data_IF_376746778866
#
_entry.id   IF_376746778866
#
_cell.length_a   1.000
_cell.length_b   1.000
_cell.length_c   1.000
_cell.angle_alpha   90.00
_cell.angle_beta   90.00
_cell.angle_gamma   90.00
#
_symmetry.space_group_name_H-M   'P 1'
#
loop_
_entity.id
_entity.type
_entity.pdbx_description
1 polymer ?
#
# COMPACT_ATOMS: atom_id res chain seq x y z
N UNK A 1 31.12 -9.90 -23.27
CA UNK A 1 30.75 -10.16 -21.78
C UNK A 1 29.69 -9.40 -21.49
N UNK A 2 28.56 -9.65 -21.49
CA UNK A 2 27.33 -9.00 -20.56
C UNK A 2 27.56 -8.54 -19.26
N UNK A 3 27.09 -7.26 -18.74
CA UNK A 3 27.28 -6.54 -17.32
C UNK A 3 26.45 -6.59 -17.05
N UNK A 4 26.95 -7.80 -15.83
CA UNK A 4 26.10 -8.13 -15.09
C UNK A 4 24.90 -7.60 -14.11
N UNK A 5 25.61 -6.23 -14.03
CA UNK A 5 24.90 -4.91 -13.11
C UNK A 5 23.69 -4.47 -13.79
N UNK A 6 23.66 -5.06 -15.41
CA UNK A 6 22.64 -4.14 -16.42
C UNK A 6 21.50 -5.00 -16.50
N UNK A 7 21.69 -6.41 -15.82
CA UNK A 7 20.63 -7.64 -16.44
C UNK A 7 19.04 -7.31 -15.41
N UNK A 8 18.11 -7.58 -15.93
CA UNK A 8 16.76 -7.62 -15.24
C UNK A 8 16.93 -8.75 -13.83
N UNK A 9 16.50 -8.36 -12.71
CA UNK A 9 16.19 -9.39 -11.96
C UNK A 9 15.01 -10.55 -12.19
N UNK A 10 13.88 -9.64 -12.84
CA UNK A 10 12.92 -10.63 -13.17
C UNK A 10 12.95 -10.83 -14.63
N UNK A 11 13.33 -12.23 -15.52
CA UNK A 11 13.51 -12.41 -16.83
C UNK A 11 12.50 -12.91 -17.53
N UNK A 12 12.33 -12.84 -18.61
CA UNK A 12 11.34 -14.00 -19.69
C UNK A 12 12.43 -15.34 -19.84
N UNK A 13 12.19 -16.33 -20.05
CA UNK A 13 13.30 -17.47 -20.68
C UNK A 13 14.07 -16.67 -21.87
N UNK A 14 13.64 -16.12 -22.19
CA UNK A 14 14.37 -14.95 -23.65
C UNK A 14 15.75 -14.30 -23.50
N UNK A 15 15.83 -13.85 -21.78
CA UNK A 15 16.27 -12.46 -20.97
C UNK A 15 15.69 -11.54 -21.34
N UNK A 16 14.51 -11.09 -21.61
CA UNK A 16 13.74 -9.79 -21.37
C UNK A 16 12.89 -9.43 -20.66
N UNK A 17 12.93 -8.37 -20.11
CA UNK A 17 12.18 -7.60 -19.10
C UNK A 17 10.61 -8.48 -18.51
N UNK A 18 10.11 -8.58 -17.89
CA UNK A 18 8.58 -8.72 -17.70
C UNK A 18 7.64 -7.86 -17.97
N UNK A 19 6.84 -7.62 -19.12
CA UNK A 19 5.64 -7.17 -19.41
C UNK A 19 4.99 -6.97 -18.60
N UNK A 20 4.25 -6.14 -17.50
CA UNK A 20 3.47 -5.79 -16.38
C UNK A 20 2.01 -6.57 -16.55
N UNK A 21 1.97 -5.99 -18.21
CA UNK A 21 0.50 -6.27 -18.50
C UNK A 21 -0.06 -7.40 -18.69
N UNK A 22 0.92 -8.28 -19.82
CA UNK A 22 0.85 -9.78 -19.41
C UNK A 22 1.65 -10.32 -18.46
N UNK A 23 2.19 -10.15 -17.73
CA UNK A 23 1.59 -10.72 -15.76
C UNK A 23 0.96 -10.88 -15.28
N UNK A 24 0.05 -9.45 -15.80
CA UNK A 24 -0.98 -9.12 -14.77
C UNK A 24 -2.27 -10.17 -15.62
N UNK A 25 -2.54 -10.19 -16.87
CA UNK A 25 -3.67 -10.44 -17.92
C UNK A 25 -3.36 -12.61 -17.85
N UNK A 26 -1.69 -13.21 -17.56
CA UNK A 26 -1.75 -14.07 -17.82
C UNK A 26 -1.45 -15.10 -16.13
N UNK A 27 -0.87 -14.72 -15.41
CA UNK A 27 -0.51 -14.74 -14.26
C UNK A 27 -1.27 -14.33 -12.94
N UNK A 28 -1.74 -13.05 -12.82
CA UNK A 28 -2.30 -12.32 -11.72
C UNK A 28 -4.26 -12.59 -11.95
N UNK A 29 -4.53 -12.17 -12.61
CA UNK A 29 -6.06 -12.41 -12.79
C UNK A 29 -6.20 -13.70 -12.80
N UNK A 30 -5.72 -14.51 -13.47
CA UNK A 30 -6.21 -16.09 -13.27
C UNK A 30 -5.78 -16.96 -12.20
N UNK A 31 -4.73 -16.60 -11.21
CA UNK A 31 -4.96 -16.99 -9.81
C UNK A 31 -5.87 -16.27 -8.87
N UNK A 32 -6.52 -14.94 -9.07
CA UNK A 32 -7.19 -13.82 -8.44
C UNK A 32 -8.39 -15.01 -8.41
N UNK A 33 -9.08 -15.61 -9.50
CA UNK A 33 -10.21 -16.68 -9.92
C UNK A 33 -10.15 -17.83 -9.36
N UNK A 34 -8.94 -18.70 -9.16
CA UNK A 34 -8.99 -19.86 -8.38
C UNK A 34 -8.75 -19.40 -6.84
N UNK A 35 -8.71 -18.34 -6.87
CA UNK A 35 -8.93 -17.72 -4.95
C UNK A 35 -10.31 -17.75 -4.86
N UNK A 36 -10.86 -17.22 -5.73
CA UNK A 36 -12.37 -17.15 -5.41
C UNK A 36 -12.37 -14.96 -5.35
N UNK A 37 -11.28 -14.60 -5.58
CA UNK A 37 -11.72 -12.79 -5.26
C UNK A 37 -11.91 -12.07 -6.84
N UNK A 38 -12.99 -11.38 -6.31
CA UNK A 38 -13.67 -10.44 -7.70
C UNK A 38 -12.74 -9.09 -7.67
N UNK A 39 -11.90 -9.47 -9.30
CA UNK A 39 -11.56 -8.27 -9.44
C UNK A 39 -11.95 -7.49 -10.45
N UNK A 40 -12.91 -6.11 -9.78
CA UNK A 40 -13.22 -4.61 -10.32
C UNK A 40 -12.25 -4.20 -11.26
N UNK A 41 -12.64 -3.98 -12.52
CA UNK A 41 -11.74 -3.68 -13.56
C UNK A 41 -10.43 -2.73 -13.59
N UNK A 42 -10.58 -1.61 -12.29
CA UNK A 42 -9.53 -0.73 -12.12
C UNK A 42 -8.19 -1.11 -11.91
N UNK A 43 -8.19 -2.00 -10.68
CA UNK A 43 -7.13 -1.92 -9.69
C UNK A 43 -6.35 -3.32 -9.72
N UNK A 44 -5.50 -3.25 -10.91
CA UNK A 44 -4.63 -4.75 -10.84
C UNK A 44 -3.57 -4.46 -9.38
N UNK A 45 -2.40 -4.63 -10.05
CA UNK A 45 -1.00 -4.21 -9.15
C UNK A 45 -1.61 -2.73 -7.74
N UNK A 46 -2.55 -1.93 -8.39
CA UNK A 46 -2.42 -0.61 -7.65
C UNK A 46 -3.45 -0.87 -6.42
N UNK A 47 -4.21 -2.03 -6.37
CA UNK A 47 -5.29 -2.55 -5.70
C UNK A 47 -3.75 -3.24 -3.82
N UNK A 48 -2.80 -4.12 -4.75
CA UNK A 48 -1.81 -4.37 -3.71
C UNK A 48 -1.44 -2.84 -3.24
N UNK A 49 -0.86 -2.60 -3.98
CA UNK A 49 0.05 -1.10 -3.31
C UNK A 49 -0.92 -0.02 -2.29
N UNK A 50 -2.28 0.23 -2.63
CA UNK A 50 -3.29 0.44 -1.68
C UNK A 50 -3.33 -0.14 -0.05
N UNK A 51 -3.95 -1.71 -0.69
CA UNK A 51 -3.54 -2.41 0.81
C UNK A 51 -2.46 -2.45 1.36
N UNK A 52 -1.31 -2.46 0.97
CA UNK A 52 -0.03 -2.23 1.46
C UNK A 52 0.21 -0.89 2.40
N UNK A 53 0.13 0.17 1.63
CA UNK A 53 -0.61 1.22 2.43
C UNK A 53 -1.34 1.46 3.38
N UNK A 54 -2.53 0.82 3.39
CA UNK A 54 -3.73 0.50 4.14
C UNK A 54 -3.21 -0.16 5.47
N UNK A 55 -2.69 -1.08 5.23
CA UNK A 55 -2.01 -2.34 6.42
C UNK A 55 -0.64 -1.48 7.51
N UNK A 56 0.44 -0.57 6.26
CA UNK A 56 1.21 0.10 7.10
C UNK A 56 0.79 1.20 7.99
N UNK A 57 -0.15 1.92 7.54
CA UNK A 57 -1.11 3.06 8.30
C UNK A 57 -1.76 2.30 9.61
N UNK A 58 -2.51 0.75 9.82
CA UNK A 58 -3.20 0.13 10.78
C UNK A 58 -2.45 -0.55 11.73
N UNK A 59 -1.06 -0.33 11.52
CA UNK A 59 -0.03 -1.05 12.36
C UNK A 59 0.71 0.51 13.10
N UNK A 60 0.48 1.51 12.93
CA UNK A 60 0.47 2.67 13.10
C UNK A 60 2.00 3.71 12.47
N UNK A 61 2.35 3.06 11.30
CA UNK A 61 3.54 3.69 10.83
C UNK A 61 3.53 5.27 10.68
N UNK A 62 4.23 5.91 10.66
CA UNK A 62 4.44 7.24 10.35
C UNK A 62 3.78 7.56 9.25
N UNK A 63 3.73 8.73 8.68
CA UNK A 63 3.11 9.43 7.36
C UNK A 63 4.66 9.18 6.81
N UNK A 64 5.38 9.70 7.68
CA UNK A 64 7.18 10.05 6.71
C UNK A 64 7.30 8.63 6.58
N UNK A 65 7.51 7.88 7.09
CA UNK A 65 7.74 6.48 6.55
C UNK A 65 6.89 5.58 5.78
N UNK A 66 5.29 6.02 6.07
CA UNK A 66 5.20 5.31 4.40
C UNK A 66 5.33 5.81 3.00
N UNK A 67 5.45 7.62 3.31
CA UNK A 67 6.12 8.37 1.69
C UNK A 67 7.03 7.50 1.49
N UNK A 68 8.45 7.20 2.43
CA UNK A 68 9.66 6.59 2.22
C UNK A 68 9.12 5.73 1.78
N UNK A 69 8.93 4.34 1.69
CA UNK A 69 8.42 3.17 1.67
C UNK A 69 7.48 2.65 0.05
N UNK A 70 6.74 3.94 -0.12
CA UNK A 70 5.90 3.82 -1.20
C UNK A 70 6.30 4.62 -2.24
N UNK A 71 8.12 4.98 -2.30
CA UNK A 71 8.64 6.05 -3.06
C UNK A 71 8.19 7.31 -3.40
N UNK A 72 7.13 7.66 -2.59
CA UNK A 72 6.15 9.29 -3.20
C UNK A 72 7.08 10.58 -2.11
N UNK A 73 7.54 11.08 -3.19
CA UNK A 73 8.11 12.66 -3.29
C UNK A 73 7.60 13.01 -1.56
N UNK A 74 8.45 14.16 -1.25
CA UNK A 74 8.35 14.66 0.25
C UNK A 74 6.58 15.79 -0.04
N UNK A 75 6.09 15.52 0.82
CA UNK A 75 4.81 16.44 0.98
C UNK A 75 3.90 15.62 0.32
N UNK A 76 3.49 14.99 -1.11
CA UNK A 76 2.81 14.13 -1.30
C UNK A 76 1.76 13.30 -0.96
N UNK A 77 0.69 13.60 -0.89
CA UNK A 77 -0.68 12.72 -0.51
C UNK A 77 -0.14 11.31 -0.53
N UNK A 78 -0.21 10.68 0.56
CA UNK A 78 -0.45 9.21 0.74
C UNK A 78 -2.19 8.31 0.60
N UNK A 79 -3.29 9.68 0.96
CA UNK A 79 -4.47 9.71 1.24
C UNK A 79 -4.61 8.97 0.01
N UNK A 80 -4.35 8.87 -1.26
CA UNK A 80 -5.25 7.77 -2.06
C UNK A 80 -5.12 6.37 -2.60
N UNK A 81 -3.51 6.26 -1.60
CA UNK A 81 -3.53 5.18 -1.53
C UNK A 81 -4.36 4.38 -0.18
N UNK A 82 -4.76 5.39 0.73
CA UNK A 82 -5.34 5.43 2.21
C UNK A 82 -6.55 4.92 2.29
N UNK A 83 -7.61 4.18 1.96
CA UNK A 83 -8.89 3.16 2.19
C UNK A 83 -8.69 2.85 3.57
N UNK A 84 -8.56 3.16 4.63
CA UNK A 84 -8.53 2.77 5.71
C UNK A 84 -10.10 3.11 6.37
N UNK A 85 -11.12 1.96 6.15
CA UNK A 85 -12.58 1.86 6.32
C UNK A 85 -12.66 2.29 8.32
N UNK A 86 -11.28 2.31 8.94
CA UNK A 86 -11.36 2.57 10.48
C UNK A 86 -10.81 3.58 10.52
N UNK A 87 -11.07 4.78 10.18
CA UNK A 87 -10.84 6.23 10.96
C UNK A 87 -11.53 6.49 12.26
N UNK A 88 -12.88 5.84 12.35
CA UNK A 88 -14.00 5.98 13.19
C UNK A 88 -12.93 5.65 14.43
N UNK A 89 -12.50 4.76 14.67
CA UNK A 89 -12.29 4.06 16.31
C UNK A 89 -10.80 4.92 16.53
N UNK A 90 -10.24 5.46 15.57
CA UNK A 90 -8.70 6.75 16.16
C UNK A 90 -9.26 7.53 16.66
N UNK A 91 -10.56 8.39 15.81
CA UNK A 91 -10.89 9.49 16.12
C UNK A 91 -10.97 9.64 17.74
N UNK A 92 -11.89 8.38 18.31
CA UNK A 92 -12.44 7.93 19.66
C UNK A 92 -10.93 7.82 20.47
N UNK A 93 -10.40 7.41 20.30
CA UNK A 93 -9.01 7.03 20.76
C UNK A 93 -8.73 8.56 21.23
N UNK A 94 -8.28 9.42 20.07
CA UNK A 94 -7.53 10.46 20.71
C UNK A 94 -8.67 11.48 21.27
N UNK A 95 -9.62 11.53 20.93
CA UNK A 95 -10.83 12.39 21.74
C UNK A 95 -11.01 12.29 23.14
N UNK A 96 -10.78 10.70 23.42
CA UNK A 96 -10.49 10.42 24.92
C UNK A 96 -9.40 10.27 25.78
N UNK A 97 -8.79 10.83 25.10
CA UNK A 97 -7.11 11.31 25.47
C UNK A 97 -7.19 12.35 25.97
N UNK A 98 -7.54 13.08 25.07
CA UNK A 98 -7.65 14.81 25.10
C UNK A 98 -8.81 15.09 26.13
N UNK A 99 -9.68 14.82 26.19
CA UNK A 99 -10.64 15.17 27.20
C UNK A 99 -10.39 14.74 29.02
N UNK A 100 -9.12 13.67 28.81
CA UNK A 100 -8.57 13.05 30.58
C UNK A 100 -7.53 14.27 30.80
N UNK A 101 -7.19 14.82 30.03
CA UNK A 101 -6.01 15.76 30.17
C UNK A 101 -6.38 17.36 30.91
N UNK A 102 -7.58 17.86 30.31
CA UNK A 102 -7.99 18.82 30.80
C UNK A 102 -8.71 18.56 32.19
N UNK A 103 -9.63 17.52 32.47
CA UNK A 103 -10.28 16.97 33.60
C UNK A 103 -9.39 17.27 34.61
N UNK A 104 -7.82 17.23 34.67
CA UNK A 104 -6.90 17.58 36.22
C UNK A 104 -6.20 18.79 36.82
N UNK A 105 -7.01 19.89 35.71
CA UNK A 105 -6.67 21.66 36.27
C UNK A 105 -7.78 21.78 37.02
N UNK A 106 -8.53 21.83 38.09
CA UNK A 106 -9.32 22.61 38.84
C UNK A 106 -9.70 21.95 40.23
N UNK A 107 -8.24 22.49 41.65
CA UNK A 107 -9.05 22.66 42.41
C UNK A 107 -7.91 23.17 42.76
#
# INVERSE_FOLDING_TARGET
MEDVRNRPLFATRNGTPWDQNLLLKRKFRPLLRALGIQVTRVDGFHAFRHANATLMSSFGASQKLRQQRLGHADGSPVGNDLHARDQRRRKADCGATWQRSLGNFGR
#
